data_IF_671614655681
#
_entry.id   IF_671614655681
#
_cell.length_a   1.000
_cell.length_b   1.000
_cell.length_c   1.000
_cell.angle_alpha   90.00
_cell.angle_beta   90.00
_cell.angle_gamma   90.00
#
_symmetry.space_group_name_H-M   'P 1'
#
loop_
_entity.id
_entity.type
_entity.pdbx_description
1 polymer ?
#
# COMPACT_ATOMS: atom_id res chain seq x y z
N UNK A 1 16.66 -3.97 -28.73
CA UNK A 1 16.35 -4.25 -27.74
C UNK A 1 17.03 -3.20 -26.50
N UNK A 2 16.23 -2.12 -25.87
CA UNK A 2 16.84 -1.62 -24.89
C UNK A 2 17.42 -1.82 -23.82
N UNK A 3 18.38 -1.49 -22.96
CA UNK A 3 18.59 -2.09 -21.74
C UNK A 3 17.98 -2.19 -20.66
N UNK A 4 17.24 -1.03 -20.23
CA UNK A 4 16.51 -1.05 -19.90
C UNK A 4 14.75 -1.65 -19.94
N UNK A 5 14.42 -1.90 -20.94
CA UNK A 5 13.21 -2.31 -21.51
C UNK A 5 13.47 -4.27 -21.17
N UNK A 6 14.78 -4.79 -21.41
CA UNK A 6 14.68 -6.15 -21.44
C UNK A 6 14.82 -6.39 -19.45
N UNK A 7 15.07 -5.08 -18.93
CA UNK A 7 15.11 -5.50 -17.24
C UNK A 7 13.59 -5.41 -17.26
N UNK A 8 12.52 -4.48 -17.35
CA UNK A 8 11.16 -4.21 -17.00
C UNK A 8 10.52 -5.57 -17.39
N UNK A 9 10.77 -6.75 -18.54
CA UNK A 9 10.42 -7.93 -19.27
C UNK A 9 10.91 -8.68 -17.56
N UNK A 10 12.31 -8.94 -17.51
CA UNK A 10 12.73 -9.78 -16.09
C UNK A 10 11.77 -9.20 -14.68
N UNK A 11 11.58 -7.81 -14.56
CA UNK A 11 10.90 -7.41 -13.55
C UNK A 11 9.91 -8.12 -13.13
N UNK A 12 8.84 -7.80 -14.71
CA UNK A 12 7.39 -8.53 -14.93
C UNK A 12 7.61 -9.82 -14.67
N UNK A 13 8.15 -10.70 -15.10
CA UNK A 13 8.35 -12.23 -15.16
C UNK A 13 8.53 -12.39 -13.20
N UNK A 14 9.46 -11.87 -12.86
CA UNK A 14 9.68 -12.14 -11.32
C UNK A 14 8.36 -11.73 -10.61
N UNK A 15 7.72 -10.66 -10.54
CA UNK A 15 6.43 -9.86 -10.36
C UNK A 15 5.50 -11.33 -10.55
N UNK A 16 5.39 -11.69 -11.88
CA UNK A 16 4.60 -12.87 -12.03
C UNK A 16 4.77 -14.34 -11.45
N UNK A 17 5.76 -14.69 -11.67
CA UNK A 17 6.09 -15.51 -10.59
C UNK A 17 5.73 -16.16 -9.22
N UNK A 18 6.44 -14.84 -8.45
CA UNK A 18 6.09 -14.57 -6.88
C UNK A 18 4.11 -14.32 -6.56
N UNK A 19 3.73 -13.48 -7.35
CA UNK A 19 2.03 -13.10 -7.15
C UNK A 19 1.52 -13.70 -7.26
N UNK A 20 1.24 -14.66 -8.93
CA UNK A 20 0.32 -15.30 -9.69
C UNK A 20 0.73 -16.34 -9.39
N UNK A 21 2.12 -17.42 -9.49
CA UNK A 21 2.60 -18.51 -9.84
C UNK A 21 2.95 -18.90 -8.12
N UNK A 22 2.98 -18.41 -6.98
CA UNK A 22 3.54 -18.56 -5.40
C UNK A 22 5.01 -19.21 -5.41
N UNK A 23 5.55 -18.69 -6.69
CA UNK A 23 6.90 -18.88 -6.44
C UNK A 23 8.00 -18.55 -5.20
N UNK A 24 8.64 -19.40 -4.24
CA UNK A 24 9.46 -18.44 -3.82
C UNK A 24 11.07 -17.97 -4.67
N UNK A 25 11.41 -17.19 -3.86
CA UNK A 25 12.38 -16.15 -4.62
C UNK A 25 13.72 -17.22 -4.88
N UNK A 26 13.60 -18.23 -4.54
CA UNK A 26 15.04 -19.36 -4.31
C UNK A 26 14.66 -19.60 -5.94
N UNK A 27 13.25 -20.19 -6.18
CA UNK A 27 13.37 -21.00 -7.29
C UNK A 27 12.67 -19.96 -8.52
N UNK A 28 12.65 -18.84 -8.07
CA UNK A 28 12.71 -17.75 -9.26
C UNK A 28 13.90 -17.38 -9.61
N UNK A 29 14.90 -17.39 -8.42
CA UNK A 29 16.42 -17.19 -8.95
C UNK A 29 16.71 -18.07 -9.50
N UNK A 30 16.85 -19.70 -9.20
CA UNK A 30 16.79 -20.48 -9.97
C UNK A 30 16.13 -20.31 -11.96
N UNK A 31 14.98 -20.01 -12.06
CA UNK A 31 13.89 -19.90 -13.17
C UNK A 31 14.60 -18.91 -13.84
N UNK A 32 14.92 -17.79 -13.35
CA UNK A 32 15.63 -16.57 -14.14
C UNK A 32 17.16 -16.11 -13.89
N UNK A 33 18.02 -17.30 -13.70
CA UNK A 33 19.24 -17.31 -13.89
C UNK A 33 19.66 -16.30 -13.04
N UNK A 34 19.40 -15.96 -12.20
CA UNK A 34 19.56 -14.65 -11.07
C UNK A 34 19.67 -14.68 -9.69
N UNK A 35 20.64 -14.08 -9.06
CA UNK A 35 20.50 -14.77 -7.54
C UNK A 35 19.36 -13.85 -6.60
N UNK A 36 19.30 -14.58 -5.12
CA UNK A 36 17.87 -13.94 -4.64
C UNK A 36 18.30 -12.77 -4.72
N UNK A 37 19.31 -12.09 -3.87
CA UNK A 37 19.21 -10.77 -4.09
C UNK A 37 18.91 -9.96 -5.33
N UNK A 38 19.21 -10.50 -6.13
CA UNK A 38 18.73 -10.12 -7.63
C UNK A 38 17.14 -10.12 -7.97
N UNK A 39 16.47 -11.00 -7.32
CA UNK A 39 15.08 -11.61 -7.67
C UNK A 39 14.40 -10.05 -6.78
N UNK A 40 15.01 -9.86 -5.36
CA UNK A 40 14.37 -8.75 -4.51
C UNK A 40 14.64 -7.57 -5.36
N UNK A 41 15.80 -7.26 -6.05
CA UNK A 41 15.44 -5.79 -6.56
C UNK A 41 15.00 -6.08 -8.37
N UNK A 42 14.71 -7.27 -8.79
CA UNK A 42 13.57 -7.07 -9.86
C UNK A 42 11.76 -6.99 -9.47
N UNK A 43 11.93 -7.66 -7.71
CA UNK A 43 10.63 -7.03 -7.43
C UNK A 43 10.09 -5.95 -7.13
N UNK A 44 11.38 -5.30 -6.76
CA UNK A 44 11.40 -3.80 -5.97
C UNK A 44 10.92 -3.12 -7.29
N UNK A 45 11.68 -3.43 -8.44
CA UNK A 45 11.64 -2.43 -9.63
C UNK A 45 10.60 -2.54 -10.57
N UNK A 46 9.74 -3.70 -10.63
CA UNK A 46 8.39 -3.96 -10.74
C UNK A 46 7.14 -3.07 -9.69
N UNK A 47 7.44 -3.23 -8.94
CA UNK A 47 6.58 -2.01 -7.69
C UNK A 47 7.21 -0.52 -7.89
N UNK A 48 8.41 -0.37 -8.14
CA UNK A 48 8.54 1.13 -8.54
C UNK A 48 8.10 1.72 -9.74
N UNK A 49 8.19 0.63 -11.17
CA UNK A 49 7.61 0.87 -12.38
C UNK A 49 6.05 1.32 -12.35
N UNK A 50 5.05 0.49 -11.15
CA UNK A 50 4.10 0.42 -11.11
C UNK A 50 3.50 -0.76 -12.37
N UNK A 51 4.35 -1.74 -12.53
CA UNK A 51 4.23 -2.60 -12.79
C UNK A 51 3.26 -4.15 -12.54
N UNK A 52 2.92 -4.00 -11.37
CA UNK A 52 2.20 -4.12 -9.61
C UNK A 52 1.64 -3.49 -9.31
N UNK A 53 0.05 -3.79 -9.49
CA UNK A 53 -1.27 -3.08 -8.59
C UNK A 53 -1.42 -4.10 -7.68
N UNK A 54 -1.22 -3.78 -6.45
CA UNK A 54 -2.01 -5.07 -5.65
C UNK A 54 -3.20 -4.51 -5.20
N UNK A 55 -4.95 -5.08 -5.04
CA UNK A 55 -5.45 -4.88 -4.62
C UNK A 55 -5.94 -5.72 -3.32
N UNK A 56 -6.83 -4.90 -2.53
CA UNK A 56 -7.04 -6.03 -1.41
C UNK A 56 -8.62 -5.57 -1.18
N UNK A 57 -9.26 -6.72 -1.25
CA UNK A 57 -10.96 -6.68 -1.40
C UNK A 57 -11.44 -7.15 -0.09
N UNK A 58 -11.11 -6.12 1.31
CA UNK A 58 -11.71 -6.51 2.68
C UNK A 58 -11.78 -4.92 3.35
N UNK A 59 -13.01 -5.08 4.07
CA UNK A 59 -12.64 -3.66 5.34
C UNK A 59 -11.53 -2.86 5.45
N UNK A 60 -10.97 -4.02 5.46
CA UNK A 60 -9.67 -3.19 6.37
C UNK A 60 -8.65 -2.08 5.66
N UNK A 61 -8.77 -2.25 4.33
CA UNK A 61 -8.72 -1.42 2.63
C UNK A 61 -8.66 0.23 3.39
N UNK A 62 -10.01 0.38 3.35
CA UNK A 62 -10.76 1.79 3.58
C UNK A 62 -9.52 1.95 5.32
N UNK A 63 -9.78 1.13 6.19
CA UNK A 63 -9.21 1.89 7.87
C UNK A 63 -7.39 1.80 7.57
N UNK A 64 -6.74 1.53 6.54
CA UNK A 64 -5.53 1.20 6.38
C UNK A 64 -5.32 2.69 5.27
N UNK A 65 -6.06 2.85 4.57
CA UNK A 65 -5.90 3.93 3.67
C UNK A 65 -6.40 5.69 4.07
N UNK A 66 -7.23 5.45 5.16
CA UNK A 66 -7.72 6.50 5.95
C UNK A 66 -6.46 6.47 6.83
N UNK A 67 -5.82 5.70 7.22
CA UNK A 67 -4.99 5.80 8.10
C UNK A 67 -3.53 6.29 7.85
N UNK A 68 -3.35 5.97 6.53
CA UNK A 68 -2.07 6.17 5.52
C UNK A 68 -2.30 8.31 5.56
N UNK A 69 -3.60 8.41 5.06
CA UNK A 69 -4.24 9.59 5.22
C UNK A 69 -3.94 10.55 5.92
N UNK A 70 -4.49 10.10 7.34
CA UNK A 70 -4.10 10.68 8.69
C UNK A 70 -2.69 11.10 8.97
N UNK A 71 -1.68 10.27 8.77
CA UNK A 71 -0.48 9.97 9.07
C UNK A 71 0.56 11.30 8.42
N UNK A 72 0.09 11.35 7.09
CA UNK A 72 0.95 11.93 6.03
C UNK A 72 0.42 13.46 6.06
N UNK A 73 -0.94 13.69 6.39
CA UNK A 73 -1.49 15.26 6.32
C UNK A 73 -1.71 15.73 7.48
N UNK A 74 -1.87 15.00 8.92
CA UNK A 74 -2.12 15.74 10.20
C UNK A 74 -0.93 15.21 11.25
N UNK A 75 0.07 14.52 10.67
CA UNK A 75 1.19 14.23 11.59
C UNK A 75 0.78 13.26 12.68
N UNK A 76 -0.46 12.70 12.58
CA UNK A 76 -1.31 11.91 13.83
C UNK A 76 0.16 10.55 13.81
N UNK A 77 0.51 10.53 15.17
CA UNK A 77 1.99 9.41 15.75
C UNK A 77 1.15 8.45 15.40
N UNK A 78 0.22 7.79 15.47
CA UNK A 78 -0.88 6.50 14.77
C UNK A 78 -1.94 6.90 14.23
N UNK A 79 -2.73 6.58 13.56
CA UNK A 79 -4.25 6.26 12.69
C UNK A 79 -4.88 5.47 14.38
N UNK A 80 -6.07 6.22 14.23
CA UNK A 80 -7.05 5.28 15.78
C UNK A 80 -8.12 4.93 14.71
N UNK A 81 -8.16 4.16 14.53
CA UNK A 81 -9.12 3.26 14.27
C UNK A 81 -10.26 2.57 14.55
N UNK A 82 -11.42 2.88 14.80
CA UNK A 82 -12.56 1.86 16.16
C UNK A 82 -12.82 0.66 14.79
N UNK A 83 -13.32 -0.22 15.93
CA UNK A 83 -13.03 -1.48 15.07
C UNK A 83 -15.18 -1.67 15.53
N UNK A 84 -15.29 -1.25 16.20
CA UNK A 84 -16.97 -1.17 16.16
C UNK A 84 -17.90 0.30 15.80
N UNK A 85 -19.10 0.21 16.14
CA UNK A 85 -19.27 1.65 15.98
C UNK A 85 -19.71 2.40 17.71
N UNK A 86 -19.94 1.37 18.60
CA UNK A 86 -19.98 2.02 20.30
C UNK A 86 -18.23 2.56 20.54
N UNK A 87 -17.24 1.74 19.88
CA UNK A 87 -16.08 2.16 19.76
C UNK A 87 -15.67 3.58 19.42
N UNK A 88 -16.08 3.77 17.76
CA UNK A 88 -16.17 5.07 17.39
C UNK A 88 -17.37 6.13 18.15
N UNK A 89 -18.31 6.16 18.82
CA UNK A 89 -19.17 7.15 19.28
C UNK A 89 -18.55 7.28 21.05
N UNK A 90 -17.80 6.32 21.60
CA UNK A 90 -17.43 6.50 22.72
C UNK A 90 -15.58 7.09 22.31
N UNK A 91 -14.86 7.06 21.59
CA UNK A 91 -13.89 7.75 20.00
C UNK A 91 -14.55 9.68 20.12
N UNK A 92 -15.39 9.89 19.51
CA UNK A 92 -15.94 11.09 19.20
C UNK A 92 -16.36 11.83 20.04
N UNK A 93 -16.61 10.99 21.24
CA UNK A 93 -17.14 11.49 22.84
C UNK A 93 -15.65 12.61 23.47
N UNK A 94 -14.51 12.58 23.22
CA UNK A 94 -13.45 13.04 23.23
C UNK A 94 -13.19 14.21 22.20
N UNK A 95 -12.62 15.27 23.33
CA UNK A 95 -12.17 16.24 22.58
C UNK A 95 -11.40 16.34 21.43
N UNK A 96 -10.62 15.92 21.21
CA UNK A 96 -9.02 15.58 20.36
C UNK A 96 -9.66 14.74 19.32
N UNK A 97 -9.82 13.95 19.48
CA UNK A 97 -10.96 12.99 18.20
C UNK A 97 -12.30 13.65 17.62
N UNK A 98 -13.08 14.29 18.32
CA UNK A 98 -13.57 15.59 17.75
C UNK A 98 -13.46 16.30 16.73
N UNK A 99 -12.22 17.17 17.53
CA UNK A 99 -11.30 18.40 16.73
C UNK A 99 -11.00 17.69 15.42
N UNK A 100 -9.83 16.30 15.53
CA UNK A 100 -9.34 16.00 14.26
C UNK A 100 -10.29 15.63 13.07
N UNK A 101 -11.99 14.84 13.74
CA UNK A 101 -12.68 14.51 12.66
C UNK A 101 -13.68 15.63 12.19
N UNK A 102 -13.67 16.78 12.86
CA UNK A 102 -14.14 18.24 12.01
C UNK A 102 -13.00 18.82 11.18
N UNK A 103 -11.69 18.72 11.15
CA UNK A 103 -10.87 19.20 10.28
C UNK A 103 -10.32 18.16 9.69
N UNK A 104 -10.70 16.95 9.83
CA UNK A 104 -10.68 15.69 8.84
C UNK A 104 -12.46 16.09 7.61
N UNK A 105 -13.79 16.12 8.26
CA UNK A 105 -14.81 16.25 7.56
C UNK A 105 -15.15 17.61 6.62
N UNK A 106 -14.71 19.06 7.49
CA UNK A 106 -14.10 20.20 6.53
C UNK A 106 -12.97 19.79 5.45
N UNK A 107 -11.86 18.93 5.67
CA UNK A 107 -11.14 18.84 3.90
C UNK A 107 -11.95 18.51 2.97
N UNK A 108 -12.64 17.06 3.62
CA UNK A 108 -13.17 16.36 2.44
C UNK A 108 -14.53 17.05 1.62
N UNK A 109 -14.77 17.99 2.44
CA UNK A 109 -16.18 18.75 2.03
C UNK A 109 -15.50 19.69 1.08
N UNK A 110 -13.75 20.56 0.69
CA UNK A 110 -13.47 21.79 0.50
C UNK A 110 -12.27 20.72 -0.41
N UNK A 111 -11.94 19.42 -0.47
CA UNK A 111 -11.16 19.47 -1.68
C UNK A 111 -11.90 18.85 -3.04
N UNK A 112 -11.23 19.60 -3.96
CA UNK A 112 -12.15 18.96 -5.59
C UNK A 112 -10.83 18.35 -5.91
N UNK A 113 -11.08 17.09 -6.44
CA UNK A 113 -10.51 15.85 -6.44
C UNK A 113 -9.00 15.23 -5.84
N UNK A 114 -9.54 14.69 -5.23
CA UNK A 114 -7.90 13.13 -4.33
C UNK A 114 -8.84 12.04 -4.83
#
# INVERSE_FOLDING_TARGET
>A
MDKFEVKLDQAARAAWMSYVGGMTQDEIATQLGVSRPGVQRLLALARQEGLVKVHIDHPISTCMALGSTLRERFLLPAPVVAESLAEKEAMLSQRLFKAIADVARWWTARSPGA
#
